data_IF_047516559919
#
_entry.id   IF_047516559919
#
_cell.length_a   1.000
_cell.length_b   1.000
_cell.length_c   1.000
_cell.angle_alpha   90.00
_cell.angle_beta   90.00
_cell.angle_gamma   90.00
#
_symmetry.space_group_name_H-M   'P 1'
#
loop_
_entity.id
_entity.type
_entity.pdbx_description
1 polymer ?
#
# COMPACT_ATOMS: atom_id res chain seq x y z
N UNK A 1 15.11 -28.54 7.84
CA UNK A 1 14.07 -28.92 6.72
C UNK A 1 12.48 -28.78 6.77
N UNK A 2 12.03 -29.72 8.34
CA UNK A 2 10.50 -29.62 7.77
C UNK A 2 9.76 -28.60 8.26
N UNK A 3 9.90 -27.23 8.68
CA UNK A 3 9.18 -26.03 8.88
C UNK A 3 8.99 -25.24 7.47
N UNK A 4 9.82 -25.59 6.51
CA UNK A 4 9.64 -24.65 5.52
C UNK A 4 8.53 -25.40 4.43
N UNK A 5 8.24 -26.43 4.58
CA UNK A 5 6.81 -27.33 3.86
C UNK A 5 5.78 -27.18 4.18
N UNK A 6 6.01 -26.70 5.69
CA UNK A 6 4.33 -26.38 6.01
C UNK A 6 3.96 -24.81 5.56
N UNK A 7 4.92 -23.97 5.42
CA UNK A 7 4.37 -22.61 5.05
C UNK A 7 4.16 -22.30 3.70
N UNK A 8 4.90 -23.31 3.13
CA UNK A 8 4.60 -23.15 1.31
C UNK A 8 3.27 -22.95 0.97
N UNK A 9 2.12 -23.67 1.26
CA UNK A 9 0.53 -23.62 0.79
C UNK A 9 -0.08 -22.16 1.50
N UNK A 10 0.85 -21.84 2.82
CA UNK A 10 0.48 -20.71 3.35
C UNK A 10 0.96 -19.26 2.50
N UNK A 11 1.73 -19.93 2.27
CA UNK A 11 3.02 -18.58 1.51
C UNK A 11 2.00 -17.90 -0.18
N UNK A 12 2.12 -19.11 -0.85
CA UNK A 12 1.37 -19.08 -2.07
C UNK A 12 -0.23 -18.49 -1.98
N UNK A 13 -0.78 -18.82 -0.71
CA UNK A 13 -1.99 -18.33 -0.64
C UNK A 13 -2.52 -16.93 -0.40
N UNK A 14 -1.03 -16.35 0.29
CA UNK A 14 -1.18 -15.25 0.67
C UNK A 14 -0.64 -14.37 -0.51
N UNK A 15 -0.38 -15.18 -1.56
CA UNK A 15 0.87 -14.43 -2.99
C UNK A 15 -0.85 -14.35 -3.82
N UNK A 16 -1.31 -15.01 -3.50
CA UNK A 16 -2.70 -15.11 -4.93
C UNK A 16 -3.67 -14.18 -4.69
N UNK A 17 -4.02 -13.65 -5.25
CA UNK A 17 -5.19 -12.50 -5.39
C UNK A 17 -6.33 -12.69 -4.74
N UNK A 18 -6.37 -11.95 -3.46
CA UNK A 18 -7.85 -12.60 -2.96
C UNK A 18 -9.13 -12.20 -4.13
N UNK A 19 -9.77 -13.69 -3.36
CA UNK A 19 -11.06 -13.77 -4.02
C UNK A 19 -11.88 -12.51 -4.09
N UNK A 20 -12.34 -12.54 -5.67
CA UNK A 20 -13.48 -11.49 -5.54
C UNK A 20 -14.52 -12.02 -5.47
N UNK A 21 -15.42 -11.23 -4.08
CA UNK A 21 -16.79 -11.16 -3.59
C UNK A 21 -17.57 -11.21 -4.80
N UNK A 22 -18.72 -11.59 -5.45
CA UNK A 22 -19.97 -10.68 -5.93
C UNK A 22 -19.95 -9.71 -5.30
N UNK A 23 -20.30 -8.52 -6.62
CA UNK A 23 -20.16 -6.97 -6.40
C UNK A 23 -21.71 -6.74 -5.73
N UNK A 24 -21.82 -7.19 -4.31
CA UNK A 24 -22.78 -6.24 -3.66
C UNK A 24 -22.41 -5.38 -3.20
N UNK A 25 -22.35 -4.23 -3.63
CA UNK A 25 -22.76 -2.60 -2.86
C UNK A 25 -22.50 -2.68 -1.77
N UNK A 26 -21.37 -2.23 -0.62
CA UNK A 26 -21.93 -2.33 0.77
C UNK A 26 -20.81 -0.22 0.85
N UNK A 27 -21.76 0.58 0.89
CA UNK A 27 -21.92 1.89 0.97
C UNK A 27 -21.31 1.70 2.71
N UNK A 28 -20.06 1.85 2.81
CA UNK A 28 -19.72 2.13 4.58
C UNK A 28 -20.28 2.80 4.83
N UNK A 29 -21.58 2.01 6.07
CA UNK A 29 -22.19 3.82 7.09
C UNK A 29 -21.17 4.79 7.43
N UNK A 30 -21.61 6.24 6.71
CA UNK A 30 -21.37 7.20 7.33
C UNK A 30 -21.64 7.12 8.76
N UNK A 31 -20.21 6.79 8.92
CA UNK A 31 -19.88 7.59 10.42
C UNK A 31 -20.39 6.33 11.38
N UNK A 32 -19.19 5.39 11.70
CA UNK A 32 -19.24 4.03 12.63
C UNK A 32 -18.09 5.19 13.76
N UNK A 33 -19.26 5.24 15.06
CA UNK A 33 -18.69 6.21 16.21
C UNK A 33 -17.38 5.52 16.61
N UNK A 34 -17.16 5.81 18.09
CA UNK A 34 -16.08 5.15 18.88
C UNK A 34 -15.67 3.38 18.45
N UNK A 35 -14.71 2.97 17.51
CA UNK A 35 -14.27 1.43 17.98
C UNK A 35 -14.77 0.63 18.73
N UNK A 36 -15.15 1.30 20.05
CA UNK A 36 -16.16 0.87 20.96
C UNK A 36 -17.73 0.04 20.63
N UNK A 37 -18.13 1.07 19.78
CA UNK A 37 -19.39 1.22 19.29
C UNK A 37 -19.28 0.29 17.90
N UNK A 38 -18.55 0.23 17.16
CA UNK A 38 -18.41 -0.64 16.12
C UNK A 38 -18.83 -2.58 15.97
N UNK A 39 -19.65 -2.59 14.99
CA UNK A 39 -20.42 -4.02 15.70
C UNK A 39 -19.37 -4.88 15.63
N UNK A 40 -18.89 -6.56 16.46
CA UNK A 40 -18.20 -7.45 15.99
C UNK A 40 -17.74 -7.19 14.76
N UNK A 41 -16.26 -7.33 15.05
CA UNK A 41 -16.02 -8.33 13.41
C UNK A 41 -16.69 -10.02 13.53
N UNK A 42 -16.80 -10.00 12.10
CA UNK A 42 -17.26 -11.52 11.91
C UNK A 42 -15.92 -12.24 12.25
N UNK A 43 -16.55 -13.60 13.12
CA UNK A 43 -15.47 -14.93 13.40
C UNK A 43 -15.01 -15.08 12.34
N UNK A 44 -13.73 -15.81 11.83
CA UNK A 44 -13.03 -16.30 10.97
C UNK A 44 -13.69 -17.43 10.46
N UNK A 45 -13.58 -17.19 9.05
CA UNK A 45 -14.34 -18.58 8.57
C UNK A 45 -13.90 -20.39 8.61
N UNK A 46 -14.34 -20.97 9.30
CA UNK A 46 -13.88 -22.07 9.26
C UNK A 46 -13.16 -22.88 7.74
N UNK A 47 -12.21 -23.11 8.18
CA UNK A 47 -11.22 -23.74 6.99
C UNK A 47 -10.93 -22.76 6.21
N UNK A 48 -10.52 -21.64 6.52
CA UNK A 48 -9.80 -19.92 5.70
C UNK A 48 -8.75 -19.89 6.96
N UNK A 49 -7.42 -20.94 6.60
CA UNK A 49 -6.35 -21.14 7.21
C UNK A 49 -5.66 -19.16 7.13
N UNK A 50 -5.65 -18.82 5.73
CA UNK A 50 -5.51 -17.61 5.94
C UNK A 50 -5.89 -16.40 6.45
N UNK A 51 -7.04 -16.46 6.55
CA UNK A 51 -7.75 -15.57 7.73
C UNK A 51 -7.51 -15.31 9.23
N UNK A 52 -7.63 -17.23 9.66
CA UNK A 52 -7.06 -17.44 10.69
C UNK A 52 -5.59 -17.14 11.10
N UNK A 53 -4.89 -17.24 10.51
CA UNK A 53 -3.18 -17.01 10.48
C UNK A 53 -3.35 -15.51 10.31
N UNK A 54 -3.44 -14.59 9.42
CA UNK A 54 -3.72 -12.81 9.41
C UNK A 54 -3.72 -12.80 10.91
N UNK A 55 -5.09 -12.78 10.74
CA UNK A 55 -5.75 -12.56 12.36
C UNK A 55 -5.19 -12.76 13.39
N UNK A 56 -4.66 -14.47 13.60
CA UNK A 56 -4.07 -14.50 15.05
C UNK A 56 -2.43 -14.02 15.14
N UNK A 57 -1.66 -14.01 14.10
CA UNK A 57 -0.28 -12.94 13.92
C UNK A 57 -0.46 -11.42 14.56
N UNK A 58 -1.65 -10.45 13.86
CA UNK A 58 -1.88 -9.62 14.16
C UNK A 58 -2.37 -9.32 15.58
N UNK A 59 -3.24 -9.78 15.95
CA UNK A 59 -3.80 -10.23 17.58
C UNK A 59 -2.28 -10.43 18.34
N UNK A 60 -1.76 -11.64 17.80
CA UNK A 60 -0.04 -11.93 19.08
C UNK A 60 0.57 -10.78 19.18
N UNK A 61 0.81 -10.25 17.79
CA UNK A 61 1.79 -8.98 18.07
C UNK A 61 1.59 -7.80 18.66
N UNK A 62 0.21 -7.71 18.67
CA UNK A 62 -0.34 -6.38 19.09
C UNK A 62 -0.09 -6.42 20.48
N UNK A 63 -0.03 -7.74 21.53
CA UNK A 63 -0.04 -7.99 22.52
C UNK A 63 1.48 -8.02 23.11
N UNK A 64 2.56 -7.96 22.59
CA UNK A 64 4.09 -7.34 22.31
C UNK A 64 4.08 -5.78 22.69
N UNK A 65 3.62 -4.89 22.18
CA UNK A 65 3.14 -3.67 22.03
C UNK A 65 3.26 -3.21 23.59
N UNK A 66 3.33 -1.73 23.91
CA UNK A 66 3.08 -1.69 25.04
C UNK A 66 1.47 -0.72 25.17
N UNK A 67 0.95 -0.72 26.28
CA UNK A 67 -0.38 0.24 26.48
C UNK A 67 -0.51 0.57 25.39
N UNK A 68 0.35 2.12 26.08
CA UNK A 68 0.61 3.45 25.53
C UNK A 68 0.08 3.28 24.05
N UNK A 69 1.44 2.82 23.35
CA UNK A 69 1.29 2.94 21.85
C UNK A 69 0.40 2.40 21.30
N UNK A 70 -0.07 0.87 21.60
CA UNK A 70 -1.88 0.46 21.31
C UNK A 70 -2.52 1.17 21.21
N UNK A 71 -2.78 1.68 22.42
CA UNK A 71 -4.24 3.00 22.53
C UNK A 71 -3.79 3.80 21.82
N UNK A 72 -2.46 4.26 21.14
CA UNK A 72 -2.29 5.44 19.95
C UNK A 72 -2.32 4.67 18.79
N UNK A 73 -2.15 3.38 18.51
CA UNK A 73 -2.24 2.92 17.18
C UNK A 73 -3.78 2.22 16.91
N UNK A 74 -4.30 2.01 17.43
CA UNK A 74 -5.53 1.68 17.84
C UNK A 74 -6.51 2.42 16.39
N UNK A 75 -7.54 1.21 15.30
CA UNK A 75 -7.62 2.13 14.39
C UNK A 75 -8.81 2.75 15.02
N UNK A 76 -9.03 3.96 14.23
CA UNK A 76 -10.59 5.03 14.68
C UNK A 76 -11.31 5.10 13.35
N UNK A 77 -12.19 6.07 13.97
CA UNK A 77 -13.12 6.82 12.83
C UNK A 77 -12.73 7.52 11.93
N UNK A 78 -12.82 7.19 10.69
CA UNK A 78 -12.04 8.46 9.62
C UNK A 78 -12.58 10.11 10.47
N UNK A 79 -11.40 11.21 10.49
CA UNK A 79 -12.05 12.35 10.67
C UNK A 79 -11.97 12.90 9.82
N UNK A 80 -12.79 13.88 9.21
CA UNK A 80 -13.26 14.39 8.13
C UNK A 80 -12.11 15.22 7.93
N UNK A 81 -11.39 15.66 6.91
CA UNK A 81 -10.24 16.06 6.27
C UNK A 81 -10.35 17.78 6.07
N UNK A 82 -12.09 18.11 5.40
CA UNK A 82 -12.45 18.99 4.90
C UNK A 82 -11.62 20.26 4.44
N UNK A 83 -11.81 21.39 4.60
CA UNK A 83 -11.18 22.56 3.65
C UNK A 83 -9.82 22.66 4.77
N UNK A 84 -9.13 22.02 5.13
CA UNK A 84 -7.94 22.71 6.45
C UNK A 84 -6.66 22.80 4.91
N UNK A 85 -6.33 24.18 5.66
CA UNK A 85 -4.73 24.50 4.75
C UNK A 85 -3.75 23.46 4.69
N UNK A 86 -2.93 23.69 3.78
CA UNK A 86 -1.72 22.77 3.52
C UNK A 86 -1.36 22.58 4.84
N UNK A 87 -1.02 22.97 5.45
CA UNK A 87 -0.36 23.07 7.13
C UNK A 87 -0.89 22.25 7.88
N UNK A 88 -2.28 22.31 8.01
CA UNK A 88 -2.88 21.71 9.19
C UNK A 88 -3.44 20.45 8.63
N UNK A 89 -3.26 20.28 7.00
CA UNK A 89 -3.54 19.23 6.72
C UNK A 89 -2.26 18.13 7.16
N UNK A 90 -1.29 18.29 6.50
CA UNK A 90 -0.36 18.30 6.81
C UNK A 90 0.34 17.23 8.48
N UNK A 91 0.12 18.41 9.26
CA UNK A 91 0.13 17.66 10.48
C UNK A 91 -0.99 16.73 11.40
N UNK A 92 -2.20 17.19 10.60
CA UNK A 92 -3.16 16.29 11.46
C UNK A 92 -3.17 15.10 10.17
N UNK A 93 -2.68 14.96 9.57
CA UNK A 93 -2.36 13.67 8.59
C UNK A 93 -0.59 12.80 9.24
N UNK A 94 0.37 13.90 9.19
CA UNK A 94 1.09 12.47 9.72
C UNK A 94 0.75 12.43 11.61
N UNK A 95 0.17 12.82 12.42
CA UNK A 95 -0.38 12.64 13.45
C UNK A 95 -1.29 11.87 13.84
N UNK A 96 -1.86 11.46 12.68
CA UNK A 96 -3.18 10.41 12.44
C UNK A 96 -2.80 9.27 12.84
N UNK A 97 -3.93 8.02 13.75
CA UNK A 97 -3.82 7.15 13.79
C UNK A 97 -4.05 6.27 12.93
N UNK A 98 -4.10 5.15 12.16
CA UNK A 98 -4.93 4.26 11.51
C UNK A 98 -6.17 5.06 11.38
N UNK A 99 -7.11 4.74 10.16
CA UNK A 99 -8.68 5.33 10.44
C UNK A 99 -9.53 4.39 9.44
N UNK A 100 -10.66 4.52 9.92
CA UNK A 100 -11.12 3.92 8.58
C UNK A 100 -12.97 4.46 8.30
N UNK A 101 -12.94 4.69 6.63
CA UNK A 101 -12.05 4.50 5.74
C UNK A 101 -10.94 5.00 5.81
N UNK A 102 -9.49 3.85 5.24
CA UNK A 102 -8.11 4.42 5.62
C UNK A 102 -8.06 6.37 5.09
N UNK A 103 -6.88 6.03 5.44
CA UNK A 103 -6.39 8.10 5.31
C UNK A 103 -6.14 7.95 3.98
N UNK A 104 -5.80 8.76 3.51
CA UNK A 104 -5.00 9.47 1.85
C UNK A 104 -3.68 10.38 2.53
N UNK A 105 -2.57 9.55 2.21
CA UNK A 105 -1.49 10.05 2.18
C UNK A 105 -0.89 9.97 1.11
N UNK A 106 -0.54 11.17 0.58
CA UNK A 106 -0.29 11.59 -1.04
C UNK A 106 1.37 11.47 -0.62
N UNK A 107 2.24 10.94 -1.73
CA UNK A 107 3.44 11.20 -1.90
C UNK A 107 4.45 11.84 -1.33
N UNK A 108 4.07 13.21 -1.65
CA UNK A 108 4.73 14.31 -1.28
C UNK A 108 4.86 13.90 0.23
N UNK A 109 3.42 14.26 0.61
CA UNK A 109 3.63 13.60 2.20
C UNK A 109 4.56 13.14 3.25
N UNK A 110 4.05 11.67 2.12
CA UNK A 110 4.68 10.91 2.85
C UNK A 110 6.37 10.99 2.90
N UNK A 111 7.16 11.49 1.45
CA UNK A 111 8.22 12.01 1.35
C UNK A 111 8.96 12.90 2.82
N UNK A 112 7.99 13.70 2.70
CA UNK A 112 8.07 15.31 3.29
C UNK A 112 8.28 14.86 4.91
N UNK A 113 7.60 13.95 5.06
CA UNK A 113 7.43 12.98 6.44
C UNK A 113 8.23 12.43 6.72
N UNK A 114 8.89 11.33 5.75
CA UNK A 114 9.71 10.29 5.71
C UNK A 114 11.29 10.29 5.68
N UNK A 115 11.69 11.69 5.09
CA UNK A 115 13.60 11.81 4.67
C UNK A 115 13.88 12.63 6.08
N UNK A 116 12.88 13.51 6.73
CA UNK A 116 13.85 14.04 7.99
C UNK A 116 13.96 13.20 9.44
N UNK A 117 13.24 12.15 9.19
CA UNK A 117 12.64 11.14 10.14
C UNK A 117 13.32 9.82 9.84
N UNK A 118 14.53 9.95 9.03
CA UNK A 118 15.26 8.58 8.27
C UNK A 118 14.30 7.52 8.26
N UNK A 119 13.37 7.51 7.82
CA UNK A 119 12.11 6.59 7.28
C UNK A 119 11.57 5.82 8.55
N UNK A 120 12.20 6.74 9.55
CA UNK A 120 10.74 6.54 10.38
C UNK A 120 9.48 6.48 10.14
N UNK A 121 8.93 7.57 10.05
CA UNK A 121 7.46 7.72 9.76
C UNK A 121 7.25 7.49 8.74
N UNK A 122 8.02 6.45 7.63
CA UNK A 122 7.66 5.77 6.70
C UNK A 122 6.65 4.55 6.83
N UNK A 123 8.04 4.05 8.21
CA UNK A 123 7.58 2.60 8.99
C UNK A 123 6.29 2.88 9.65
N UNK A 124 5.51 4.04 10.11
CA UNK A 124 4.71 4.23 10.55
C UNK A 124 2.91 4.58 9.91
N UNK A 125 3.74 5.14 8.43
CA UNK A 125 2.52 4.78 7.31
C UNK A 125 2.07 3.04 6.93
N UNK A 126 3.68 2.85 6.60
CA UNK A 126 3.29 1.35 6.55
C UNK A 126 2.58 -0.04 7.48
N UNK A 127 2.64 0.69 8.74
CA UNK A 127 1.75 0.26 9.76
C UNK A 127 0.64 0.46 9.92
N UNK A 128 0.08 1.96 9.29
CA UNK A 128 -0.75 2.69 9.23
C UNK A 128 -1.80 1.84 8.66
N UNK A 129 -1.22 1.94 7.08
CA UNK A 129 -1.82 1.27 5.66
C UNK A 129 -2.17 -0.21 5.68
N UNK A 130 -1.32 -0.86 6.26
CA UNK A 130 -1.75 -2.34 6.32
C UNK A 130 -2.87 -2.51 7.68
N UNK A 131 -2.77 -2.17 8.90
CA UNK A 131 -3.87 -2.09 9.83
C UNK A 131 -5.67 -1.60 9.45
N UNK A 132 -5.04 0.11 8.19
CA UNK A 132 -6.26 0.31 7.77
C UNK A 132 -7.09 -0.81 6.77
N UNK A 133 -6.14 -1.43 5.86
CA UNK A 133 -6.53 -2.37 4.75
C UNK A 133 -7.20 -3.81 5.65
N UNK A 134 -6.08 -4.26 6.95
CA UNK A 134 -6.94 -5.24 7.80
C UNK A 134 -8.32 -5.07 8.42
N UNK A 135 -8.49 -3.97 8.64
CA UNK A 135 -10.21 -3.62 9.45
C UNK A 135 -10.97 -3.31 8.23
N UNK A 136 -10.72 -3.02 7.39
CA UNK A 136 -11.31 -2.67 5.85
C UNK A 136 -11.60 -4.09 5.53
N UNK A 137 -10.78 -5.11 4.74
CA UNK A 137 -11.55 -6.24 4.80
C UNK A 137 -12.37 -6.81 5.75
N UNK A 138 -11.28 -7.08 6.71
CA UNK A 138 -12.68 -7.77 7.66
C UNK A 138 -14.03 -7.43 7.34
N UNK A 139 -14.39 -5.94 7.38
CA UNK A 139 -15.65 -5.23 7.31
C UNK A 139 -16.64 -5.15 6.20
N UNK A 140 -15.56 -5.52 4.89
CA UNK A 140 -16.28 -5.72 3.61
C UNK A 140 -16.18 -6.90 3.26
N UNK A 141 -15.35 -7.84 3.59
CA UNK A 141 -15.33 -9.20 3.05
C UNK A 141 -15.42 -10.28 4.56
N UNK A 142 -15.41 -9.85 5.53
CA UNK A 142 -15.65 -10.61 6.70
C UNK A 142 -14.53 -11.40 6.52
N UNK A 143 -13.22 -11.46 5.83
CA UNK A 143 -11.62 -11.86 5.69
C UNK A 143 -10.69 -11.20 6.03
N UNK A 144 -9.55 -11.73 6.27
CA UNK A 144 -8.16 -10.76 6.36
C UNK A 144 -7.09 -11.59 5.06
N UNK A 145 -6.66 -10.88 4.23
CA UNK A 145 -5.43 -11.34 3.53
C UNK A 145 -4.41 -10.83 4.14
N UNK A 146 -4.06 -9.81 4.63
CA UNK A 146 -2.80 -9.32 5.19
C UNK A 146 -2.68 -9.49 6.75
N UNK A 147 -1.84 -9.48 6.95
CA UNK A 147 -1.20 -9.74 8.50
C UNK A 147 -1.47 -8.47 9.42
N UNK A 148 -2.13 -7.28 8.56
CA UNK A 148 -1.81 -6.08 9.52
C UNK A 148 -0.67 -5.40 9.83
N UNK A 149 -0.43 -4.38 10.48
CA UNK A 149 0.56 -3.34 10.49
C UNK A 149 0.94 -4.06 11.97
N UNK A 150 0.59 -4.81 13.15
CA UNK A 150 1.13 -5.68 14.01
C UNK A 150 1.65 -6.57 12.87
N UNK A 151 0.72 -7.34 12.51
CA UNK A 151 1.73 -8.68 11.74
C UNK A 151 2.71 -8.45 10.94
N UNK A 152 2.45 -7.02 10.33
CA UNK A 152 3.68 -7.08 9.55
C UNK A 152 4.51 -6.50 10.14
N UNK A 153 4.43 -5.18 10.53
CA UNK A 153 5.77 -4.19 10.62
C UNK A 153 6.34 -4.67 12.28
N UNK A 154 5.55 -4.99 12.95
CA UNK A 154 6.06 -5.31 13.81
C UNK A 154 6.37 -6.64 14.30
N UNK A 155 6.11 -7.54 13.69
CA UNK A 155 6.87 -9.19 13.26
C UNK A 155 8.36 -8.57 13.00
N UNK A 156 8.65 -7.99 11.62
CA UNK A 156 9.60 -7.91 10.88
C UNK A 156 10.36 -6.80 12.22
N UNK A 157 10.09 -5.87 12.59
CA UNK A 157 10.63 -5.40 14.26
C UNK A 157 11.39 -6.23 14.85
N UNK A 158 10.67 -6.96 15.15
CA UNK A 158 10.97 -8.35 16.43
C UNK A 158 12.16 -8.98 15.61
N UNK A 159 11.70 -9.95 14.89
CA UNK A 159 12.44 -10.42 14.21
C UNK A 159 13.88 -9.95 13.88
N UNK A 160 14.28 -8.37 13.37
CA UNK A 160 15.63 -7.95 13.38
C UNK A 160 15.79 -7.28 14.77
N UNK A 161 15.35 -7.17 16.14
CA UNK A 161 15.89 -6.75 17.13
C UNK A 161 16.13 -8.00 17.99
N UNK A 162 15.54 -9.14 18.36
CA UNK A 162 15.84 -10.42 18.27
C UNK A 162 16.92 -11.05 17.80
N UNK A 163 16.87 -11.19 16.37
CA UNK A 163 18.04 -11.72 16.08
C UNK A 163 19.51 -10.45 16.17
N UNK A 164 19.08 -9.55 15.95
CA UNK A 164 20.27 -8.60 16.08
C UNK A 164 21.36 -8.58 17.47
N UNK A 165 20.30 -8.59 18.33
CA UNK A 165 20.97 -8.75 19.80
C UNK A 165 21.58 -10.46 20.24
N UNK A 166 20.50 -11.04 19.37
CA UNK A 166 21.16 -12.68 19.75
C UNK A 166 22.49 -12.75 18.70
N UNK A 167 22.53 -11.97 17.47
CA UNK A 167 23.94 -12.22 16.84
C UNK A 167 24.94 -11.40 17.64
N UNK A 168 24.98 -9.96 17.87
CA UNK A 168 25.70 -9.39 19.16
C UNK A 168 26.05 -10.44 20.50
N UNK A 169 25.18 -11.36 20.87
CA UNK A 169 25.64 -12.28 22.01
C UNK A 169 26.15 -13.37 21.79
N UNK A 170 26.36 -13.54 20.21
CA UNK A 170 27.10 -14.94 19.54
C UNK A 170 25.88 -16.21 20.00
N UNK A 171 24.60 -15.73 19.84
CA UNK A 171 23.84 -16.87 19.72
C UNK A 171 23.66 -17.65 18.49
N UNK A 172 23.93 -18.74 18.62
CA UNK A 172 24.11 -19.79 16.79
C UNK A 172 22.47 -19.47 16.05
N UNK A 173 22.05 -18.93 14.77
CA UNK A 173 21.05 -19.34 13.97
C UNK A 173 20.58 -17.37 13.96
N UNK A 174 21.17 -16.55 14.99
CA UNK A 174 20.15 -15.49 15.04
C UNK A 174 20.30 -14.57 13.69
N UNK A 175 21.38 -14.32 13.28
CA UNK A 175 21.17 -13.97 11.81
C UNK A 175 20.23 -14.35 10.71
N UNK A 176 19.72 -15.85 11.11
CA UNK A 176 18.48 -16.46 10.39
C UNK A 176 17.09 -15.90 10.82
N UNK A 177 17.30 -15.81 12.03
CA UNK A 177 16.12 -14.49 13.16
C UNK A 177 15.56 -13.25 11.74
N UNK A 178 16.73 -13.12 11.63
CA UNK A 178 16.97 -11.69 11.01
C UNK A 178 16.72 -11.89 9.42
N UNK A 179 16.95 -13.02 9.02
CA UNK A 179 16.77 -13.10 6.99
C UNK A 179 15.27 -13.87 7.17
N UNK A 180 15.01 -14.31 8.40
CA UNK A 180 13.21 -14.58 8.25
C UNK A 180 12.37 -13.02 8.37
N UNK A 181 12.92 -12.37 9.39
CA UNK A 181 12.34 -11.06 9.20
C UNK A 181 12.46 -10.08 7.51
N UNK A 182 13.26 -10.33 6.70
CA UNK A 182 13.52 -9.88 5.75
C UNK A 182 12.49 -10.77 5.15
N UNK A 183 12.25 -11.95 4.63
CA UNK A 183 11.37 -12.61 4.03
C UNK A 183 10.48 -11.83 4.05
N UNK A 184 10.04 -11.92 5.43
CA UNK A 184 8.53 -11.89 5.93
C UNK A 184 8.45 -10.34 5.34
N UNK A 185 9.07 -8.74 5.20
CA UNK A 185 8.60 -7.84 5.12
C UNK A 185 8.51 -7.98 3.33
N UNK A 186 9.16 -8.73 3.00
CA UNK A 186 9.08 -8.80 1.47
C UNK A 186 7.80 -9.39 0.59
N UNK A 187 7.35 -10.39 1.80
CA UNK A 187 6.24 -11.11 1.14
C UNK A 187 5.28 -10.11 1.30
N UNK A 188 4.97 -9.46 2.46
CA UNK A 188 4.05 -8.71 3.18
C UNK A 188 3.85 -7.39 2.15
N UNK A 189 5.13 -7.39 1.49
CA UNK A 189 5.23 -5.76 0.46
C UNK A 189 4.67 -6.72 -0.45
N UNK A 190 4.50 -7.95 -0.86
CA UNK A 190 3.99 -8.09 -2.37
C UNK A 190 2.14 -8.27 -2.39
N UNK A 191 1.90 -8.92 -0.96
CA UNK A 191 0.54 -9.02 -0.67
C UNK A 191 -0.13 -7.81 -0.74
N UNK A 192 0.90 -6.54 -0.02
CA UNK A 192 0.07 -5.26 -0.02
C UNK A 192 -0.25 -4.58 -1.41
N UNK A 193 0.95 -4.95 -2.57
CA UNK A 193 0.92 -4.83 -4.10
C UNK A 193 -0.76 -5.38 -4.08
N UNK A 194 -0.90 -6.60 -4.19
CA UNK A 194 -1.91 -7.19 -4.52
C UNK A 194 -3.48 -6.65 -4.18
N UNK A 195 -3.43 -6.48 -3.28
CA UNK A 195 -4.75 -5.76 -2.30
C UNK A 195 -4.93 -4.80 -2.97
N UNK A 196 -3.74 -3.48 -2.83
CA UNK A 196 -3.80 -2.01 -3.57
C UNK A 196 -4.38 -2.44 -5.09
N UNK A 197 -3.77 -3.44 -5.83
CA UNK A 197 -4.24 -3.82 -7.03
C UNK A 197 -5.80 -3.97 -7.05
N UNK A 198 -6.16 -4.71 -6.35
CA UNK A 198 -7.43 -5.00 -6.53
C UNK A 198 -8.33 -3.91 -5.78
N UNK A 199 -8.67 -3.15 -5.41
CA UNK A 199 -8.53 -1.80 -4.48
C UNK A 199 -9.28 -0.99 -5.62
N UNK A 200 -8.07 -0.86 -6.36
CA UNK A 200 -8.08 0.08 -7.90
C UNK A 200 -8.84 -0.34 -8.67
N UNK A 201 -8.51 -1.24 -9.39
CA UNK A 201 -9.40 -2.52 -10.23
C UNK A 201 -10.73 -2.72 -9.72
N UNK A 202 -11.38 -2.54 -8.75
CA UNK A 202 -12.55 -2.47 -8.93
C UNK A 202 -13.22 -0.59 -8.97
N UNK A 203 -12.57 0.27 -8.78
CA UNK A 203 -12.65 1.11 -9.29
C UNK A 203 -12.52 1.83 -10.92
N UNK A 204 -11.34 1.63 -11.11
CA UNK A 204 -10.44 1.97 -12.24
C UNK A 204 -10.10 0.44 -13.70
N UNK A 205 -10.96 -0.62 -12.85
CA UNK A 205 -10.71 -1.22 -14.14
C UNK A 205 -9.41 -2.00 -14.50
N UNK A 206 -8.61 -1.73 -14.03
CA UNK A 206 -6.76 -1.91 -14.04
C UNK A 206 -6.14 -1.76 -12.98
N UNK A 207 -5.06 -3.06 -12.93
CA UNK A 207 -4.39 -2.99 -11.87
C UNK A 207 -2.94 -1.66 -11.92
N UNK A 208 -2.93 -0.92 -11.26
CA UNK A 208 -1.89 -0.09 -11.54
C UNK A 208 -0.54 -0.42 -11.34
N UNK A 209 -0.09 -1.61 -10.35
CA UNK A 209 0.95 -2.04 -9.40
C UNK A 209 1.61 -3.69 -9.99
N UNK A 210 2.33 -3.91 -10.51
CA UNK A 210 3.43 -5.05 -11.02
C UNK A 210 3.93 -5.46 -9.34
N UNK A 211 3.29 -6.20 -8.79
CA UNK A 211 3.14 -6.76 -7.46
C UNK A 211 4.76 -7.34 -7.41
N UNK A 212 5.05 -7.83 -8.50
CA UNK A 212 6.63 -8.52 -8.43
C UNK A 212 7.43 -7.81 -8.28
N UNK A 213 7.67 -6.49 -8.64
CA UNK A 213 8.58 -5.26 -8.71
C UNK A 213 8.93 -5.33 -7.40
N UNK A 214 8.60 -5.85 -6.14
CA UNK A 214 8.73 -5.46 -4.98
C UNK A 214 9.98 -6.50 -4.80
N UNK A 215 10.42 -7.40 -6.07
CA UNK A 215 11.83 -8.20 -5.88
C UNK A 215 12.81 -7.71 -6.57
N UNK A 216 12.39 -6.93 -7.28
CA UNK A 216 13.71 -5.87 -7.82
C UNK A 216 14.42 -5.29 -6.97
N UNK A 217 16.06 -5.10 -7.68
CA UNK A 217 16.98 -4.40 -6.65
C UNK A 217 16.57 -2.91 -6.57
N UNK A 218 16.86 -2.08 -6.02
CA UNK A 218 16.85 -0.86 -5.76
C UNK A 218 17.65 0.16 -7.29
N UNK A 219 17.07 0.93 -7.17
CA UNK A 219 15.83 1.70 -7.45
C UNK A 219 14.56 1.05 -7.98
N UNK A 220 14.43 -0.11 -8.32
CA UNK A 220 12.87 -0.29 -9.01
C UNK A 220 11.64 -0.69 -8.10
N UNK A 221 12.10 -1.21 -6.86
CA UNK A 221 11.41 -1.29 -6.00
C UNK A 221 10.81 -0.19 -5.45
N UNK A 222 11.46 0.88 -5.56
CA UNK A 222 11.20 2.41 -4.72
C UNK A 222 10.40 3.03 -5.64
N UNK A 223 10.24 2.65 -7.10
CA UNK A 223 9.31 3.06 -8.22
C UNK A 223 7.99 2.66 -7.55
N UNK A 224 7.83 1.22 -7.48
CA UNK A 224 6.73 0.42 -7.15
C UNK A 224 5.84 1.21 -6.09
N UNK A 225 7.03 1.41 -4.63
CA UNK A 225 6.05 1.64 -3.48
C UNK A 225 5.63 3.25 -3.88
N UNK A 226 6.38 3.73 -4.40
CA UNK A 226 5.66 5.03 -4.43
C UNK A 226 4.41 5.04 -5.44
N UNK A 227 4.47 4.59 -6.84
CA UNK A 227 3.01 4.19 -7.20
C UNK A 227 2.08 3.50 -6.54
N UNK A 228 2.47 2.63 -5.77
CA UNK A 228 1.54 2.08 -4.47
C UNK A 228 1.15 3.11 -3.30
N UNK A 229 1.50 4.12 -2.88
CA UNK A 229 1.36 5.42 -1.92
C UNK A 229 0.09 5.80 -2.39
N UNK A 230 0.43 6.37 -4.18
CA UNK A 230 -0.56 7.30 -4.98
C UNK A 230 -1.31 6.76 -5.23
N UNK A 231 -1.73 5.42 -6.00
CA UNK A 231 -2.78 4.52 -6.13
C UNK A 231 -3.55 4.97 -4.73
N UNK A 232 -3.15 4.17 -3.28
CA UNK A 232 -4.06 3.78 -2.36
C UNK A 232 -4.52 5.56 -1.53
N UNK A 233 -3.87 6.42 -1.61
CA UNK A 233 -4.02 8.07 -1.47
C UNK A 233 -5.34 8.28 -1.99
N UNK A 234 -5.23 8.12 -3.41
CA UNK A 234 -6.65 8.22 -4.30
C UNK A 234 -7.92 7.29 -3.99
N UNK A 235 -7.19 6.48 -4.12
CA UNK A 235 -9.00 5.31 -3.19
C UNK A 235 -8.81 5.76 -2.11
N UNK A 236 -8.33 6.13 -1.52
CA UNK A 236 -8.80 6.47 -0.09
C UNK A 236 -9.63 7.79 0.25
N UNK A 237 -9.39 8.53 -0.41
CA UNK A 237 -9.75 10.08 -1.15
C UNK A 237 -11.19 9.71 -1.60
N UNK A 238 -11.18 9.23 -2.56
CA UNK A 238 -12.78 8.68 -3.09
C UNK A 238 -13.65 7.87 -2.20
N UNK A 239 -13.24 6.96 -1.53
CA UNK A 239 -13.66 6.34 -0.60
C UNK A 239 -14.13 6.67 0.76
N UNK A 240 -13.57 7.89 1.14
CA UNK A 240 -14.00 8.88 1.89
C UNK A 240 -15.24 10.18 1.23
N UNK A 241 -15.46 9.66 0.35
CA UNK A 241 -15.98 11.30 -0.48
C UNK A 241 -14.97 12.41 -0.52
N UNK A 242 -13.68 12.44 -0.07
CA UNK A 242 -12.73 13.72 0.10
C UNK A 242 -12.59 13.97 -1.35
N UNK A 243 -12.52 15.31 -1.74
CA UNK A 243 -12.07 16.07 -2.64
C UNK A 243 -10.47 15.52 -3.17
N UNK A 244 -9.85 15.21 -4.06
CA UNK A 244 -8.16 14.73 -4.65
C UNK A 244 -8.06 15.86 -4.48
N UNK A 245 -6.72 16.42 -3.99
CA UNK A 245 -5.94 18.03 -4.03
C UNK A 245 -4.70 17.71 -4.89
N UNK A 246 -4.87 16.65 -5.60
CA UNK A 246 -3.69 16.20 -6.35
C UNK A 246 -2.41 16.07 -5.75
N UNK A 247 -1.62 15.29 -6.26
CA UNK A 247 0.00 15.09 -5.30
C UNK A 247 0.76 15.30 -6.73
N UNK A 248 1.16 16.66 -6.60
CA UNK A 248 2.86 17.44 -7.34
C UNK A 248 3.43 16.44 -7.41
N UNK A 249 4.10 15.28 -6.54
CA UNK A 249 5.35 14.64 -6.44
C UNK A 249 4.99 13.27 -8.22
N UNK A 250 3.43 13.19 -7.97
CA UNK A 250 3.02 11.86 -8.33
C UNK A 250 2.75 12.29 -9.96
N UNK A 251 2.02 13.44 -9.94
CA UNK A 251 1.21 14.25 -11.29
C UNK A 251 2.32 15.26 -11.61
N UNK A 252 2.66 15.72 -11.29
CA UNK A 252 4.02 16.74 -11.92
C UNK A 252 5.25 16.81 -12.09
N UNK A 253 6.06 16.45 -10.85
CA UNK A 253 7.56 16.02 -11.02
C UNK A 253 7.79 14.39 -11.76
N UNK A 254 7.41 13.53 -11.35
CA UNK A 254 7.42 12.26 -11.27
C UNK A 254 5.97 11.30 -12.12
N UNK A 255 5.78 11.80 -13.46
CA UNK A 255 4.43 10.77 -13.91
C UNK A 255 4.67 9.90 -14.37
N UNK A 256 5.67 9.31 -13.81
CA UNK A 256 5.60 7.81 -14.00
C UNK A 256 4.95 6.83 -12.81
N UNK A 257 4.98 7.70 -11.57
CA UNK A 257 4.07 7.37 -10.63
C UNK A 257 2.35 7.08 -10.66
N UNK A 258 1.78 8.47 -11.03
CA UNK A 258 0.35 8.44 -11.61
C UNK A 258 -0.36 7.46 -12.65
N UNK A 259 0.64 7.01 -13.54
CA UNK A 259 0.67 6.60 -15.11
C UNK A 259 -0.38 5.10 -14.57
N UNK A 260 -1.66 5.09 -15.32
CA UNK A 260 -2.30 4.15 -14.96
C UNK A 260 -1.88 2.82 -14.97
N UNK A 261 -0.82 2.19 -16.03
CA UNK A 261 -0.27 0.78 -16.73
C UNK A 261 1.13 1.25 -16.81
N UNK A 262 1.71 1.03 -16.18
CA UNK A 262 3.41 1.23 -16.12
C UNK A 262 4.20 0.24 -16.25
N UNK A 263 4.55 -0.21 -16.99
CA UNK A 263 5.25 -1.56 -17.89
C UNK A 263 7.36 -0.98 -17.40
N UNK A 264 7.93 -2.15 -16.71
CA UNK A 264 9.35 -1.80 -16.99
C UNK A 264 9.82 -1.50 -18.57
N UNK A 265 9.28 -2.20 -19.26
CA UNK A 265 9.71 -1.39 -21.17
C UNK A 265 8.88 -0.16 -20.94
N UNK A 266 8.06 0.26 -20.60
CA UNK A 266 7.62 1.49 -20.80
C UNK A 266 8.57 2.44 -19.66
N UNK A 267 8.60 2.10 -19.05
CA UNK A 267 10.25 2.94 -17.72
C UNK A 267 11.37 3.34 -19.08
N UNK A 268 11.69 2.12 -19.32
CA UNK A 268 12.77 2.44 -20.29
C UNK A 268 12.86 3.34 -21.12
N UNK A 269 12.09 2.80 -22.25
CA UNK A 269 11.41 3.40 -23.54
C UNK A 269 10.91 5.02 -23.72
N UNK A 270 10.26 5.11 -22.27
CA UNK A 270 9.68 6.81 -22.46
C UNK A 270 10.26 7.62 -21.09
N UNK A 271 11.56 8.13 -21.74
CA UNK A 271 12.38 9.15 -20.60
C UNK A 271 11.37 10.19 -20.33
N UNK A 272 10.44 10.80 -21.22
CA UNK A 272 9.67 11.64 -20.71
C UNK A 272 8.54 11.38 -19.28
N UNK A 273 8.78 10.20 -19.32
CA UNK A 273 7.86 9.55 -17.81
C UNK A 273 8.22 9.81 -16.48
N UNK A 274 9.94 10.02 -16.91
CA UNK A 274 10.87 9.78 -15.55
C UNK A 274 10.87 11.31 -14.49
N UNK A 275 10.74 12.29 -15.80
CA UNK A 275 10.90 14.15 -14.34
C UNK A 275 10.30 14.79 -15.08
N UNK A 276 10.14 15.77 -14.34
CA UNK A 276 9.39 16.91 -14.92
C UNK A 276 10.18 17.58 -16.37
N UNK A 277 11.56 17.41 -16.08
CA UNK A 277 12.82 18.44 -16.93
C UNK A 277 12.56 17.41 -18.38
N UNK A 278 12.51 15.79 -18.38
CA UNK A 278 12.54 15.00 -19.14
C UNK A 278 11.25 15.08 -20.13
N UNK A 279 10.15 15.63 -19.93
CA UNK A 279 9.07 15.73 -20.57
C UNK A 279 8.93 15.99 -22.33
N UNK A 280 9.87 16.81 -22.47
CA UNK A 280 10.07 16.88 -24.05
C UNK A 280 10.88 15.67 -24.82
N UNK A 281 11.68 14.64 -23.88
CA UNK A 281 12.74 13.71 -24.67
C UNK A 281 11.79 12.89 -25.50
N UNK A 282 12.43 12.35 -26.19
CA UNK A 282 12.36 11.66 -27.45
C UNK A 282 12.19 9.95 -26.79
N UNK A 283 11.25 9.39 -27.27
CA UNK A 283 11.28 7.97 -26.82
C UNK A 283 12.61 7.18 -27.24
N UNK A 284 13.30 6.36 -26.63
CA UNK A 284 13.86 5.41 -26.95
C UNK A 284 13.57 4.20 -27.81
N UNK A 285 14.48 4.26 -28.97
CA UNK A 285 14.11 3.03 -29.92
C UNK A 285 15.01 2.45 -29.62
N UNK A 286 14.90 1.87 -28.85
CA UNK A 286 15.30 0.14 -28.32
C UNK A 286 14.41 -0.66 -29.21
N UNK A 287 15.43 -1.54 -30.34
CA UNK A 287 15.48 -2.29 -30.97
C UNK A 287 14.86 -3.87 -30.22
N UNK A 288 15.59 -3.73 -28.98
CA UNK A 288 15.62 -5.32 -27.97
C UNK A 288 14.35 -5.09 -27.28
N UNK A 289 13.75 -3.92 -27.63
CA UNK A 289 11.93 -3.80 -27.15
C UNK A 289 11.32 -4.41 -27.69
N UNK A 290 11.48 -4.35 -28.94
CA UNK A 290 10.46 -4.51 -30.07
C UNK A 290 9.09 -5.58 -29.46
N UNK A 291 7.92 -4.61 -29.92
CA UNK A 291 6.34 -5.44 -29.59
C UNK A 291 6.46 -6.50 -30.78
N UNK A 292 5.36 -7.93 -30.27
CA UNK A 292 5.27 -8.87 -30.87
C UNK A 292 3.86 -8.30 -31.42
N UNK A 293 4.20 -7.93 -33.25
CA UNK A 293 2.92 -7.10 -33.73
C UNK A 293 1.94 -7.56 -33.27
N UNK A 294 1.20 -6.53 -32.72
CA UNK A 294 -0.63 -6.67 -32.31
C UNK A 294 -0.55 -6.11 -31.09
N UNK A 295 -0.33 -4.49 -30.23
CA UNK A 295 -0.63 -3.99 -29.56
C UNK A 295 -0.64 -2.58 -30.19
N UNK A 296 -2.00 -2.08 -30.29
CA UNK A 296 -2.17 -0.66 -30.80
C UNK A 296 -1.91 0.47 -29.95
N UNK A 297 -1.21 1.14 -29.97
CA UNK A 297 -0.46 2.28 -29.30
C UNK A 297 -1.59 3.87 -29.29
N UNK A 298 -2.76 3.31 -30.31
CA UNK A 298 -3.38 4.67 -30.55
C UNK A 298 -4.10 5.16 -29.70
N UNK A 299 -4.23 4.41 -28.24
CA UNK A 299 -5.03 4.77 -27.38
C UNK A 299 -4.36 5.77 -25.86
N UNK A 300 -2.60 6.29 -26.17
CA UNK A 300 -2.44 7.18 -25.44
C UNK A 300 -2.38 8.39 -26.31
N UNK A 301 -3.45 9.12 -26.52
CA UNK A 301 -3.05 10.53 -26.72
C UNK A 301 -2.67 11.41 -25.78
N UNK A 302 -1.42 12.67 -26.50
CA UNK A 302 -1.24 13.63 -25.48
C UNK A 302 -2.42 14.57 -24.90
N UNK A 303 -3.29 14.31 -25.54
CA UNK A 303 -4.32 15.05 -24.42
C UNK A 303 -4.87 14.92 -23.62
N UNK A 304 -4.68 13.61 -22.92
CA UNK A 304 -5.46 12.42 -21.60
C UNK A 304 -4.33 12.89 -20.39
N UNK A 305 -2.84 13.78 -20.97
CA UNK A 305 -1.81 14.19 -19.45
C UNK A 305 -2.48 15.39 -18.80
N UNK A 306 -2.96 16.53 -19.50
CA UNK A 306 -3.15 17.58 -19.00
C UNK A 306 -4.61 17.68 -18.23
N UNK A 307 -4.12 18.41 -16.76
CA UNK A 307 -5.58 18.51 -16.15
C UNK A 307 -6.17 19.59 -16.53
N UNK A 308 -5.54 20.90 -17.19
CA UNK A 308 -5.55 22.13 -17.43
C UNK A 308 -7.11 22.60 -18.49
N UNK A 309 -7.28 21.18 -19.38
CA UNK A 309 -8.58 21.37 -20.65
C UNK A 309 -9.63 21.11 -19.93
N UNK A 310 -9.88 20.45 -19.12
CA UNK A 310 -11.39 19.81 -18.25
C UNK A 310 -12.24 20.97 -17.77
N UNK A 311 -11.68 22.00 -17.81
CA UNK A 311 -12.27 23.62 -17.53
C UNK A 311 -13.23 24.51 -18.38
N UNK A 312 -13.31 24.30 -19.65
CA UNK A 312 -14.50 24.98 -20.52
C UNK A 312 -14.97 24.64 -21.54
N UNK A 313 -15.98 23.56 -21.06
CA UNK A 313 -17.11 22.98 -21.85
C UNK A 313 -17.70 23.08 -20.28
N UNK A 314 -18.70 23.93 -19.99
CA UNK A 314 -20.22 23.89 -19.56
C UNK A 314 -20.23 25.73 -19.18
N UNK A 315 -20.37 26.42 -20.22
CA UNK A 315 -21.37 27.11 -20.31
C UNK A 315 -21.98 27.58 -21.86
#
# INVERSE_FOLDING_TARGET
MAPLLLLCPLLEALLLPPHRPSVQQRVFPCRMGSPADWPPLPPPKQGDYVDIFCRGLNAAMEKTVVPQLNAYAQVREATPQGDKDAREFFWSTVQSPPELPGRSRPVWLTIAASVPTALGWYGWYKFSVEEELFYDELRRYGRATGAGGYGTLILFSWCVVVGGLGSVAGIPGAESIIEVGAAWILISQVNLYLRVNQLVTEIEGEPPLYAWWALLPPPLDVVVGLRQVHFLAKYWCSARGDTWRGDKVAEEYFPFISAPRFTLRTFLRTPSLWFWFSKDWPDLELNLLAEPQGYNMSKFTRSDLSPASRRNEVE
#
